data_IF_690753701826
#
_entry.id   IF_690753701826
#
_cell.length_a   1.000
_cell.length_b   1.000
_cell.length_c   1.000
_cell.angle_alpha   90.00
_cell.angle_beta   90.00
_cell.angle_gamma   90.00
#
_symmetry.space_group_name_H-M   'P 1'
#
loop_
_entity.id
_entity.type
_entity.pdbx_description
1 polymer ?
#
# COMPACT_ATOMS: atom_id res chain seq x y z
N UNK A 1 -4.41 8.62 17.56
CA UNK A 1 -4.69 8.01 16.01
C UNK A 1 -4.37 6.89 16.54
N UNK A 2 -5.42 5.86 15.36
CA UNK A 2 -4.66 4.46 15.40
C UNK A 2 -3.84 4.14 14.42
N UNK A 3 -3.01 3.51 14.62
CA UNK A 3 -1.90 3.10 13.29
C UNK A 3 -2.28 1.49 12.86
N UNK A 4 -2.56 1.76 11.49
CA UNK A 4 -3.08 1.00 10.39
C UNK A 4 -1.96 0.10 9.93
N UNK A 5 -1.73 -0.98 9.41
CA UNK A 5 -0.19 -1.23 9.12
C UNK A 5 -0.95 -2.48 7.82
N UNK A 6 -0.66 -2.56 6.44
CA UNK A 6 -0.36 -3.27 5.67
C UNK A 6 0.54 -4.25 5.10
N UNK A 7 0.66 -5.54 5.37
CA UNK A 7 1.41 -6.08 4.57
C UNK A 7 1.03 -7.20 3.58
N UNK A 8 1.56 -6.81 2.32
CA UNK A 8 1.37 -7.22 1.08
C UNK A 8 2.35 -7.57 0.62
N UNK A 9 2.81 -8.62 -0.44
CA UNK A 9 3.98 -9.03 -1.35
C UNK A 9 4.34 -7.80 -1.83
N UNK A 10 3.62 -7.20 -2.59
CA UNK A 10 3.75 -6.14 -3.83
C UNK A 10 3.11 -4.90 -3.60
N UNK A 11 2.41 -4.16 -4.70
CA UNK A 11 1.34 -3.27 -5.26
C UNK A 11 0.94 -3.59 -6.07
N UNK A 12 1.54 -4.67 -7.05
CA UNK A 12 0.91 -4.76 -8.40
C UNK A 12 -0.02 -5.04 -8.56
N UNK A 13 -0.86 -5.28 -9.48
CA UNK A 13 -2.28 -4.91 -10.01
C UNK A 13 -2.97 -6.08 -9.85
N UNK A 14 -2.75 -6.42 -8.79
CA UNK A 14 -3.74 -7.95 -8.02
C UNK A 14 -4.91 -7.77 -7.51
N UNK A 15 -5.79 -9.29 -6.93
CA UNK A 15 -7.15 -9.28 -6.85
C UNK A 15 -7.02 -8.81 -5.28
N UNK A 16 -5.96 -8.77 -4.44
CA UNK A 16 -5.69 -8.87 -2.98
C UNK A 16 -5.19 -6.98 -2.69
N UNK A 17 -4.33 -6.28 -4.07
CA UNK A 17 -4.18 -5.07 -3.79
C UNK A 17 -5.32 -4.30 -4.77
N UNK A 18 -6.33 -4.45 -5.19
CA UNK A 18 -7.34 -4.21 -5.39
C UNK A 18 -8.46 -4.06 -4.42
N UNK A 19 -8.65 -4.53 -3.34
CA UNK A 19 -9.11 -5.34 -2.67
C UNK A 19 -8.70 -4.08 -1.15
N UNK A 20 -7.57 -4.11 -1.23
CA UNK A 20 -6.80 -3.00 -0.24
C UNK A 20 -7.08 -1.43 -1.15
N UNK A 21 -6.83 -1.46 -1.82
CA UNK A 21 -7.25 -0.21 -2.62
C UNK A 21 -8.76 0.54 -2.35
N UNK A 22 -9.57 -0.30 -2.50
CA UNK A 22 -10.99 0.13 -2.07
C UNK A 22 -11.44 0.22 -0.84
N UNK A 23 -10.51 -0.28 0.42
CA UNK A 23 -10.33 -0.09 1.79
C UNK A 23 -9.81 1.42 2.01
N UNK A 24 -8.77 1.59 1.58
CA UNK A 24 -8.19 2.93 1.24
C UNK A 24 -9.11 4.28 1.16
N UNK A 25 -9.10 4.17 -0.02
CA UNK A 25 -10.03 5.10 -0.62
C UNK A 25 -11.63 5.65 0.28
N UNK A 26 -11.48 4.66 1.09
CA UNK A 26 -12.81 4.89 2.16
C UNK A 26 -12.21 5.38 3.38
N UNK A 27 -11.16 5.35 3.69
CA UNK A 27 -10.23 5.28 5.04
C UNK A 27 -10.42 6.58 5.45
N UNK A 28 -10.60 6.76 6.51
CA UNK A 28 -10.68 8.60 7.14
C UNK A 28 -9.24 8.97 7.95
N UNK A 29 -7.93 9.61 7.44
CA UNK A 29 -6.77 9.70 7.25
C UNK A 29 -6.56 10.65 8.82
N UNK A 30 -7.76 11.34 8.36
CA UNK A 30 -7.46 11.77 10.30
C UNK A 30 -7.60 11.20 11.29
N UNK A 31 -7.97 9.93 11.55
CA UNK A 31 -8.68 9.18 12.56
C UNK A 31 -7.24 8.10 12.74
N UNK A 32 -6.38 7.75 11.22
CA UNK A 32 -5.98 6.24 11.22
C UNK A 32 -4.49 6.77 10.38
N UNK A 33 -3.42 5.98 10.80
CA UNK A 33 -2.28 6.65 10.22
C UNK A 33 -2.07 5.11 9.25
N UNK A 34 -2.02 5.29 8.63
CA UNK A 34 -2.12 3.82 7.77
C UNK A 34 -0.09 3.63 7.19
N UNK A 35 -0.03 2.81 6.63
CA UNK A 35 1.65 2.41 6.65
C UNK A 35 1.29 1.41 5.41
N UNK A 36 1.78 1.00 4.49
CA UNK A 36 2.17 0.03 3.88
C UNK A 36 3.37 -0.75 3.78
N UNK A 37 3.55 -1.99 3.50
CA UNK A 37 4.87 -2.71 3.90
C UNK A 37 4.97 -3.66 2.64
N UNK A 38 6.00 -3.73 1.52
CA UNK A 38 5.90 -4.60 0.59
C UNK A 38 7.27 -5.70 0.67
N UNK A 39 7.48 -6.53 0.58
CA UNK A 39 8.85 -7.85 0.31
C UNK A 39 8.62 -8.21 -0.81
N UNK A 40 8.20 -8.00 -2.13
CA UNK A 40 8.61 -8.36 -3.11
C UNK A 40 8.78 -7.35 -4.08
N UNK A 41 10.34 -7.26 -5.13
CA UNK A 41 10.02 -5.83 -5.99
C UNK A 41 9.18 -5.45 -7.03
N UNK A 42 8.38 -4.28 -7.30
CA UNK A 42 7.67 -4.04 -7.68
C UNK A 42 7.80 -4.70 -9.12
N UNK A 43 6.52 -4.43 -9.80
CA UNK A 43 6.70 -5.32 -11.27
C UNK A 43 6.10 -3.90 -11.97
N UNK A 44 6.17 -3.94 -13.41
CA UNK A 44 5.37 -3.20 -14.28
C UNK A 44 3.90 -2.83 -13.93
N UNK A 45 3.37 -3.68 -13.80
CA UNK A 45 2.01 -3.88 -13.05
C UNK A 45 1.70 -2.94 -11.83
N UNK A 46 2.84 -2.91 -11.45
CA UNK A 46 2.71 -1.93 -9.96
C UNK A 46 1.80 -0.60 -9.94
N UNK A 47 0.75 -0.70 -9.21
CA UNK A 47 0.00 0.41 -8.49
C UNK A 47 0.53 1.54 -7.20
N UNK A 48 1.43 1.36 -7.40
CA UNK A 48 2.45 1.75 -6.03
C UNK A 48 2.11 3.57 -6.25
N UNK A 49 1.58 4.19 -7.51
CA UNK A 49 1.35 5.27 -7.63
C UNK A 49 0.08 5.69 -7.14
N UNK A 50 -0.60 5.07 -7.62
CA UNK A 50 -2.39 5.78 -6.61
C UNK A 50 -2.37 5.64 -5.35
N UNK A 51 -1.57 4.44 -4.96
CA UNK A 51 -1.19 4.82 -3.31
C UNK A 51 -1.15 5.69 -3.12
N UNK A 52 0.60 6.18 -3.72
CA UNK A 52 0.96 7.41 -3.08
C UNK A 52 -0.17 8.66 -3.10
N UNK A 53 -0.80 8.78 -3.94
CA UNK A 53 -2.21 9.89 -3.61
C UNK A 53 -2.66 9.93 -2.29
N UNK A 54 -2.70 9.31 -1.43
CA UNK A 54 -3.20 8.85 0.02
C UNK A 54 -1.97 9.47 0.78
N UNK A 55 -2.24 9.62 1.93
CA UNK A 55 -1.39 10.72 3.13
C UNK A 55 -1.15 9.16 4.05
N UNK A 56 -0.60 8.19 3.63
CA UNK A 56 0.21 6.91 4.15
C UNK A 56 1.80 6.82 3.59
N UNK A 57 2.48 5.58 4.59
CA UNK A 57 3.59 5.49 4.10
C UNK A 57 3.65 4.17 3.66
N UNK A 58 4.53 4.33 2.42
CA UNK A 58 4.91 2.73 2.07
C UNK A 58 6.33 2.42 2.18
N UNK A 59 6.75 1.23 2.27
CA UNK A 59 7.96 0.64 3.08
C UNK A 59 8.18 -0.68 1.87
N UNK A 60 9.18 -0.11 0.82
CA UNK A 60 9.44 -1.99 0.41
C UNK A 60 10.65 -2.24 0.99
N UNK A 61 10.74 -3.58 1.19
CA UNK A 61 11.90 -3.97 1.91
C UNK A 61 12.15 -5.05 1.13
N UNK A 62 12.28 -5.26 -0.04
CA UNK A 62 12.77 -6.01 -0.72
C UNK A 62 14.00 -4.90 -1.15
N UNK A 63 14.78 -6.00 -1.64
CA UNK A 63 16.23 -5.75 -2.24
C UNK A 63 16.28 -5.09 -3.37
N UNK A 64 16.33 -3.95 -4.07
CA UNK A 64 16.77 -4.06 -5.43
C UNK A 64 17.83 -4.56 -5.85
N UNK A 65 17.15 -4.90 -7.11
CA UNK A 65 17.83 -5.77 -8.27
C UNK A 65 18.59 -5.13 -9.26
#
# INVERSE_FOLDING_TARGET
>A
MTKVCFLVSSLCNEGPVNVMYNIIQYMDFSKFKVSIITFIPEKKTTRIKDFQKYPLSIHQLAPET
#
